data_IF_527214338131
#
_entry.id   IF_527214338131
#
_cell.length_a   1.000
_cell.length_b   1.000
_cell.length_c   1.000
_cell.angle_alpha   90.00
_cell.angle_beta   90.00
_cell.angle_gamma   90.00
#
_symmetry.space_group_name_H-M   'P 1'
#
loop_
_entity.id
_entity.type
_entity.pdbx_description
1 polymer ?
#
# COMPACT_ATOMS: atom_id res chain seq x y z
N UNK A 1 -14.77 -11.98 3.34
CA UNK A 1 -16.12 -12.26 4.36
C UNK A 1 -16.79 -12.89 4.61
N UNK A 2 -18.04 -12.38 2.80
CA UNK A 2 -19.00 -13.06 1.93
C UNK A 2 -18.55 -14.31 1.84
N UNK A 3 -16.96 -14.57 1.56
CA UNK A 3 -17.01 -16.51 0.63
C UNK A 3 -17.12 -17.10 2.08
N UNK A 4 -16.61 -16.96 3.05
CA UNK A 4 -16.65 -17.06 4.46
C UNK A 4 -17.93 -17.90 4.94
N UNK A 5 -18.86 -16.28 4.51
CA UNK A 5 -20.64 -16.96 5.72
C UNK A 5 -20.83 -18.11 4.72
N UNK A 6 -20.93 -18.04 3.23
CA UNK A 6 -21.64 -18.90 2.25
C UNK A 6 -21.54 -19.86 2.38
N UNK A 7 -19.54 -20.53 3.11
CA UNK A 7 -19.13 -21.77 3.38
C UNK A 7 -19.64 -22.10 4.33
N UNK A 8 -19.68 -21.34 5.82
CA UNK A 8 -20.14 -21.77 6.99
C UNK A 8 -21.55 -21.48 7.82
N UNK A 9 -22.57 -20.67 6.56
CA UNK A 9 -24.08 -20.18 7.03
C UNK A 9 -23.72 -19.00 7.68
N UNK A 10 -24.67 -18.23 7.60
CA UNK A 10 -25.16 -16.85 8.05
C UNK A 10 -24.60 -16.34 9.32
N UNK A 11 -25.15 -18.06 10.25
CA UNK A 11 -25.13 -17.71 11.62
C UNK A 11 -23.75 -18.32 12.26
N UNK A 12 -22.50 -18.88 11.27
CA UNK A 12 -21.54 -19.16 11.85
C UNK A 12 -20.68 -17.73 12.23
N UNK A 13 -20.17 -17.65 13.17
CA UNK A 13 -19.44 -16.46 13.87
C UNK A 13 -17.86 -17.05 13.20
N UNK A 14 -17.79 -18.14 12.43
CA UNK A 14 -16.55 -18.69 11.98
C UNK A 14 -15.77 -17.52 10.44
N UNK A 15 -17.18 -17.86 9.48
CA UNK A 15 -16.80 -17.49 8.33
C UNK A 15 -16.45 -16.13 8.38
N UNK A 16 -16.86 -15.12 8.75
CA UNK A 16 -16.15 -13.73 8.68
C UNK A 16 -15.23 -13.47 10.07
N UNK A 17 -15.02 -14.09 11.03
CA UNK A 17 -13.64 -13.82 11.80
C UNK A 17 -12.41 -14.43 11.24
N UNK A 18 -12.98 -15.44 10.15
CA UNK A 18 -11.50 -16.24 9.93
C UNK A 18 -10.92 -15.06 9.35
N UNK A 19 -11.42 -14.82 8.16
CA UNK A 19 -10.74 -13.41 7.18
C UNK A 19 -9.64 -12.26 7.96
N UNK A 20 -10.56 -11.82 8.74
CA UNK A 20 -9.47 -11.01 9.52
C UNK A 20 -8.88 -11.01 10.71
N UNK A 21 -8.81 -12.53 10.88
CA UNK A 21 -7.56 -12.99 11.81
C UNK A 21 -6.26 -13.73 11.15
N UNK A 22 -6.66 -14.08 9.97
CA UNK A 22 -5.29 -14.22 9.24
C UNK A 22 -5.18 -12.80 8.59
N UNK A 23 -5.60 -11.78 8.22
CA UNK A 23 -4.78 -10.11 7.99
C UNK A 23 -4.45 -9.97 9.25
N UNK A 24 -4.35 -10.04 10.34
CA UNK A 24 -3.98 -10.13 11.84
C UNK A 24 -2.57 -10.61 11.88
N UNK A 25 -2.43 -11.97 11.48
CA UNK A 25 -1.38 -12.67 11.52
C UNK A 25 -0.37 -11.80 10.11
N UNK A 26 -0.87 -12.31 9.37
CA UNK A 26 -0.17 -11.87 7.83
C UNK A 26 0.31 -10.20 7.93
N UNK A 27 -0.05 -9.42 9.14
CA UNK A 27 0.15 -8.06 9.62
C UNK A 27 1.48 -8.22 10.65
N UNK A 28 1.52 -9.10 11.22
CA UNK A 28 2.38 -9.38 12.77
C UNK A 28 3.64 -10.18 11.39
N UNK A 29 3.35 -11.17 10.49
CA UNK A 29 4.55 -12.05 9.52
C UNK A 29 5.18 -10.75 9.04
N UNK A 30 4.25 -9.64 8.45
CA UNK A 30 4.80 -8.61 7.90
C UNK A 30 6.07 -7.69 8.31
N UNK A 31 5.15 -7.30 9.47
CA UNK A 31 6.47 -6.48 10.85
C UNK A 31 7.54 -7.37 10.83
N UNK A 32 7.40 -8.63 11.26
CA UNK A 32 9.00 -8.76 11.28
C UNK A 32 9.49 -9.24 10.17
N UNK A 33 9.22 -9.20 8.85
CA UNK A 33 9.49 -9.31 7.68
C UNK A 33 10.57 -7.85 7.35
N UNK A 34 9.37 -6.51 7.84
CA UNK A 34 9.92 -5.48 7.46
C UNK A 34 11.53 -4.92 8.56
N UNK A 35 10.86 -5.27 9.84
CA UNK A 35 12.19 -4.95 10.65
C UNK A 35 13.37 -5.76 10.57
N UNK A 36 13.31 -7.02 10.17
CA UNK A 36 14.76 -7.98 9.49
C UNK A 36 15.64 -7.28 8.59
N UNK A 37 14.34 -6.78 7.35
CA UNK A 37 15.16 -5.79 6.44
C UNK A 37 15.91 -4.72 6.56
N UNK A 38 15.33 -3.88 7.89
CA UNK A 38 15.78 -2.20 8.19
C UNK A 38 16.71 -2.85 9.26
N UNK A 39 16.68 -3.52 10.02
CA UNK A 39 17.85 -3.93 11.15
C UNK A 39 17.76 -5.48 11.04
N UNK A 40 18.44 -5.94 10.84
CA UNK A 40 19.20 -7.43 10.88
C UNK A 40 19.08 -8.17 12.42
N UNK A 41 18.19 -8.13 13.04
CA UNK A 41 18.71 -8.21 14.51
C UNK A 41 17.33 -9.21 15.03
N UNK A 42 17.77 -10.48 15.46
CA UNK A 42 16.73 -11.11 15.58
C UNK A 42 15.57 -10.65 17.41
N UNK A 43 16.44 -10.03 18.06
CA UNK A 43 15.88 -9.49 18.92
C UNK A 43 14.66 -8.57 18.75
N UNK A 44 15.29 -7.72 17.84
CA UNK A 44 14.20 -6.36 17.15
C UNK A 44 13.09 -7.41 16.78
N UNK A 45 13.08 -8.18 16.02
CA UNK A 45 12.26 -8.65 14.90
C UNK A 45 11.37 -9.30 16.09
N UNK A 46 12.49 -10.44 17.19
CA UNK A 46 10.98 -10.75 18.11
C UNK A 46 10.36 -9.80 19.24
N UNK A 47 10.83 -9.03 19.23
CA UNK A 47 10.45 -8.15 19.77
C UNK A 47 8.86 -7.34 19.32
N UNK A 48 9.46 -6.29 18.16
CA UNK A 48 8.55 -6.05 17.28
C UNK A 48 7.19 -6.80 16.69
N UNK A 49 7.54 -7.89 16.33
CA UNK A 49 6.78 -8.84 16.29
C UNK A 49 5.21 -9.37 17.61
N UNK A 50 6.55 -9.70 18.70
CA UNK A 50 5.47 -9.49 19.73
C UNK A 50 4.83 -8.33 20.50
N UNK A 51 4.96 -7.42 20.34
CA UNK A 51 4.57 -5.80 21.05
C UNK A 51 3.25 -6.05 19.99
N UNK A 52 3.08 -6.09 18.65
CA UNK A 52 2.26 -6.17 17.56
C UNK A 52 1.23 -7.17 17.81
N UNK A 53 1.67 -8.44 18.32
CA UNK A 53 0.39 -9.40 18.23
C UNK A 53 -0.30 -9.77 19.81
N UNK A 54 0.77 -8.85 21.18
CA UNK A 54 -0.17 -8.45 21.95
C UNK A 54 -0.82 -7.35 22.20
N UNK A 55 -1.24 -6.74 20.97
CA UNK A 55 -1.66 -4.63 21.03
C UNK A 55 -2.93 -5.10 21.13
N UNK A 56 -3.51 -4.25 22.23
CA UNK A 56 -4.86 -5.02 22.52
C UNK A 56 -5.94 -4.31 21.44
N UNK A 57 -6.03 -3.66 20.96
CA UNK A 57 -6.13 -2.48 19.72
C UNK A 57 -6.69 -3.94 18.79
N UNK A 58 -5.37 -4.33 17.94
CA UNK A 58 -5.01 -5.50 17.20
C UNK A 58 -5.96 -6.21 17.49
N UNK A 59 -5.85 -7.02 18.40
CA UNK A 59 -6.51 -8.69 18.94
C UNK A 59 -8.09 -8.04 18.92
N UNK A 60 -8.61 -6.80 19.45
CA UNK A 60 -9.71 -6.69 19.32
C UNK A 60 -10.39 -6.90 17.82
N UNK A 61 -9.29 -5.78 17.15
CA UNK A 61 -10.02 -5.60 15.89
C UNK A 61 -10.43 -7.01 15.04
N UNK A 62 -9.10 -7.74 15.21
CA UNK A 62 -9.34 -9.59 14.90
C UNK A 62 -10.34 -10.45 15.31
N UNK A 63 -10.80 -9.69 16.21
CA UNK A 63 -12.06 -10.69 16.59
C UNK A 63 -13.16 -10.14 16.62
N UNK A 64 -13.52 -9.09 16.49
CA UNK A 64 -14.96 -8.25 16.17
C UNK A 64 -15.23 -7.89 14.61
N UNK A 65 -13.40 -8.52 13.63
CA UNK A 65 -13.97 -8.58 12.29
C UNK A 65 -13.99 -6.93 12.02
N UNK A 66 -13.71 -6.31 12.28
CA UNK A 66 -13.54 -4.74 11.91
C UNK A 66 -13.11 -4.71 10.37
N UNK A 67 -13.22 -4.18 9.43
CA UNK A 67 -12.15 -3.28 8.37
C UNK A 67 -11.16 -2.57 8.62
N UNK A 68 -10.85 -2.32 9.83
CA UNK A 68 -9.53 -1.36 10.00
C UNK A 68 -8.49 -1.95 10.04
N UNK A 69 -8.77 -3.18 10.75
CA UNK A 69 -7.51 -4.52 10.63
C UNK A 69 -6.92 -4.78 8.96
N UNK A 70 -7.68 -4.59 8.29
CA UNK A 70 -7.57 -4.86 6.73
C UNK A 70 -6.50 -3.46 6.20
N UNK A 71 -7.15 -2.51 6.56
CA UNK A 71 -6.08 -1.08 6.54
C UNK A 71 -4.88 -1.29 6.70
N UNK A 72 -4.38 -1.44 8.54
CA UNK A 72 -3.06 -1.94 9.04
C UNK A 72 -2.20 -2.60 8.15
N UNK A 73 -2.84 -4.11 7.49
CA UNK A 73 -2.16 -4.95 6.66
C UNK A 73 -2.25 -4.08 5.07
N UNK A 74 -2.51 -3.81 4.72
CA UNK A 74 -1.98 -3.00 3.51
C UNK A 74 -1.32 -2.37 3.68
N UNK A 75 -1.70 -0.74 4.61
CA UNK A 75 -0.34 0.02 4.92
C UNK A 75 1.05 -0.25 4.57
N UNK A 76 1.18 -1.87 5.90
CA UNK A 76 2.61 -1.79 6.09
C UNK A 76 2.59 -3.12 4.89
N UNK A 77 1.81 -3.81 4.25
CA UNK A 77 2.47 -4.11 2.98
C UNK A 77 2.94 -2.83 2.11
N UNK A 78 2.44 -2.15 1.76
CA UNK A 78 2.77 -0.99 0.72
C UNK A 78 4.23 -0.24 1.63
N UNK A 79 4.34 -0.43 2.60
CA UNK A 79 5.52 0.24 3.31
C UNK A 79 6.86 -0.92 3.13
N UNK A 80 6.20 -1.75 3.15
CA UNK A 80 6.95 -3.03 3.08
C UNK A 80 7.50 -2.76 1.26
N UNK A 81 6.63 -2.40 0.30
CA UNK A 81 7.02 -2.59 -1.13
C UNK A 81 7.61 -1.65 -0.97
N UNK A 82 7.66 -0.21 -0.47
CA UNK A 82 8.38 0.90 -0.70
C UNK A 82 9.77 0.98 -0.35
N UNK A 83 9.68 0.05 0.57
CA UNK A 83 11.15 -0.37 1.58
C UNK A 83 11.89 -1.19 0.45
N UNK A 84 11.24 -2.06 -0.27
CA UNK A 84 12.00 -3.34 -0.77
C UNK A 84 12.36 -2.26 -2.66
N UNK A 85 11.26 -1.19 -2.84
CA UNK A 85 11.90 -0.34 -4.08
C UNK A 85 13.26 0.35 -3.85
N UNK A 86 12.94 0.76 -2.72
CA UNK A 86 14.41 1.84 -2.27
C UNK A 86 15.45 1.28 -2.37
N UNK A 87 15.48 0.22 -1.48
CA UNK A 87 16.90 -0.82 -1.76
C UNK A 87 17.14 -1.29 -3.18
N UNK A 88 16.16 -1.83 -4.42
CA UNK A 88 16.41 -1.95 -5.06
C UNK A 88 17.03 -0.47 -6.40
N UNK A 89 16.61 -0.17 -6.08
CA UNK A 89 17.15 1.59 -6.77
C UNK A 89 18.25 2.06 -6.23
N UNK A 90 18.75 2.20 -4.92
CA UNK A 90 19.70 2.14 -4.61
C UNK A 90 20.94 1.38 -5.16
N UNK A 91 20.71 0.17 -5.16
CA UNK A 91 21.34 -0.91 -5.74
C UNK A 91 21.80 -0.65 -7.25
N UNK A 92 20.94 -0.34 -7.80
CA UNK A 92 20.45 0.00 -9.65
C UNK A 92 21.58 0.86 -9.68
N UNK A 93 21.31 2.33 -8.52
CA UNK A 93 22.01 3.62 -8.75
C UNK A 93 23.79 3.10 -8.90
N UNK A 94 23.76 2.40 -7.94
CA UNK A 94 25.38 2.15 -7.66
C UNK A 94 25.92 1.18 -8.46
N UNK A 95 25.59 0.24 -8.93
CA UNK A 95 25.88 -0.34 -10.31
C UNK A 95 25.97 0.47 -11.31
N UNK A 96 25.08 1.16 -12.10
CA UNK A 96 24.77 1.77 -13.01
C UNK A 96 26.07 3.25 -13.13
N UNK A 97 26.51 3.48 -11.74
CA UNK A 97 27.39 4.42 -11.77
C UNK A 97 28.94 4.06 -11.33
N UNK A 98 28.91 2.92 -11.15
CA UNK A 98 30.28 2.48 -11.17
C UNK A 98 31.33 2.24 -12.20
N UNK A 99 32.59 3.14 -11.79
CA UNK A 99 33.55 3.64 -12.58
C UNK A 99 33.31 4.82 -13.31
N UNK A 100 32.47 5.32 -13.13
CA UNK A 100 31.53 7.03 -13.70
C UNK A 100 32.17 8.35 -12.81
N UNK A 101 32.30 9.14 -13.72
CA UNK A 101 33.24 10.35 -13.10
C UNK A 101 31.99 11.23 -12.17
N UNK A 102 32.15 11.78 -10.67
CA UNK A 102 31.32 12.57 -10.17
C UNK A 102 30.52 13.49 -11.55
N UNK A 103 29.28 13.86 -10.92
CA UNK A 103 28.79 14.47 -11.56
C UNK A 103 27.82 14.25 -13.02
N UNK A 104 28.40 12.68 -13.15
CA UNK A 104 27.31 12.28 -14.42
C UNK A 104 25.74 12.67 -14.39
N UNK A 105 25.00 12.37 -15.46
CA UNK A 105 23.67 12.34 -15.28
C UNK A 105 23.24 11.30 -14.45
N UNK A 106 21.86 11.55 -14.11
CA UNK A 106 21.53 10.60 -13.10
C UNK A 106 20.66 9.54 -14.20
N UNK A 107 21.30 8.41 -13.63
CA UNK A 107 20.43 7.45 -14.66
C UNK A 107 18.93 7.04 -14.00
N UNK A 108 18.30 7.18 -15.20
CA UNK A 108 16.74 6.67 -16.07
C UNK A 108 16.61 5.76 -15.03
N UNK A 109 15.04 6.08 -14.03
CA UNK A 109 14.61 5.11 -13.27
C UNK A 109 14.30 4.05 -14.19
N UNK A 110 14.51 2.64 -14.28
CA UNK A 110 14.57 1.64 -14.45
C UNK A 110 12.52 1.32 -14.04
N UNK A 111 12.37 0.05 -14.35
CA UNK A 111 11.40 -0.69 -13.83
C UNK A 111 11.44 -1.09 -12.62
N UNK A 112 9.88 -0.60 -12.13
CA UNK A 112 9.87 -0.30 -10.43
C UNK A 112 8.38 -1.31 -9.83
N UNK A 113 8.99 -2.61 -10.29
CA UNK A 113 7.32 -3.43 -9.72
C UNK A 113 7.22 -3.22 -8.58
N UNK A 114 7.97 -3.15 -7.40
CA UNK A 114 7.56 -2.79 -5.85
C UNK A 114 6.94 -1.64 -5.83
N UNK A 115 7.34 -0.03 -6.86
CA UNK A 115 6.19 0.48 -6.53
C UNK A 115 4.95 0.34 -6.71
N UNK A 116 4.70 -0.71 -8.44
CA UNK A 116 3.54 -0.42 -8.81
C UNK A 116 2.68 -1.62 -7.44
N UNK A 117 3.35 -2.58 -6.84
CA UNK A 117 2.80 -3.37 -6.02
C UNK A 117 2.14 -2.51 -4.64
N UNK A 118 3.00 -1.21 -4.11
CA UNK A 118 2.38 -0.51 -3.37
C UNK A 118 1.17 -0.07 -4.06
N UNK A 119 1.64 0.64 -4.95
CA UNK A 119 0.00 1.22 -5.77
C UNK A 119 -0.96 0.73 -5.38
N UNK A 120 -1.28 -0.56 -6.00
CA UNK A 120 -2.23 -1.59 -5.75
C UNK A 120 -2.57 -2.10 -4.27
N UNK A 121 -1.81 -2.39 -3.48
CA UNK A 121 -2.08 -2.42 -1.90
C UNK A 121 -2.23 -0.98 -1.39
N UNK A 122 -2.34 0.27 -2.01
CA UNK A 122 -2.71 1.47 -1.28
C UNK A 122 -3.87 1.99 -2.16
N UNK A 123 -4.15 1.50 -3.32
CA UNK A 123 -5.87 1.21 -3.73
C UNK A 123 -6.26 0.37 -2.63
N UNK A 124 -6.21 -0.86 -2.13
CA UNK A 124 -6.67 -1.56 -1.60
C UNK A 124 -7.28 -1.03 -0.34
N UNK A 125 -6.06 -0.34 0.13
CA UNK A 125 -6.11 0.56 1.65
C UNK A 125 -7.24 1.86 1.58
N UNK A 126 -7.35 2.31 0.16
CA UNK A 126 -8.38 3.56 -0.18
C UNK A 126 -9.75 2.73 -0.21
N UNK A 127 -9.87 1.31 -1.18
CA UNK A 127 -10.80 0.85 -0.77
C UNK A 127 -11.45 0.63 0.68
N UNK A 128 -10.98 -0.04 1.54
CA UNK A 128 -11.57 0.02 2.68
C UNK A 128 -12.30 1.19 3.38
N UNK A 129 -11.21 2.69 2.98
CA UNK A 129 -11.42 3.31 4.06
C UNK A 129 -10.81 4.47 3.40
N UNK A 130 -11.54 5.80 3.31
CA UNK A 130 -10.57 6.94 2.62
C UNK A 130 -9.64 7.09 2.83
N UNK A 131 -9.28 7.04 4.27
CA UNK A 131 -8.54 7.14 5.46
C UNK A 131 -7.00 7.41 4.45
N UNK A 132 -7.42 5.99 3.60
CA UNK A 132 -5.78 4.99 2.56
C UNK A 132 -5.50 6.34 2.04
N UNK A 133 -6.13 7.34 1.59
CA UNK A 133 -5.37 8.68 0.65
C UNK A 133 -4.60 9.24 1.23
N UNK A 134 -4.60 9.22 2.73
CA UNK A 134 -3.43 9.86 3.51
C UNK A 134 -2.12 9.46 3.46
N UNK A 135 -2.25 8.01 3.32
CA UNK A 135 -1.40 6.84 3.19
C UNK A 135 -0.51 7.08 1.82
N UNK A 136 -1.56 6.97 0.63
CA UNK A 136 -1.04 7.68 -0.36
C UNK A 136 -0.17 8.19 -0.59
N UNK A 137 -0.90 9.70 0.27
CA UNK A 137 0.13 11.21 -0.09
C UNK A 137 1.38 10.58 0.23
N UNK A 138 1.03 10.70 2.11
CA UNK A 138 2.77 10.27 2.48
C UNK A 138 3.68 9.23 2.06
N UNK A 139 3.14 8.16 1.61
CA UNK A 139 4.33 7.51 1.02
C UNK A 139 4.69 7.88 -0.65
N UNK A 140 4.00 8.68 -1.08
CA UNK A 140 4.13 9.37 -2.41
C UNK A 140 5.18 10.22 -2.22
N UNK A 141 5.13 11.54 -1.57
CA UNK A 141 6.17 12.60 -0.74
C UNK A 141 7.43 11.91 -0.62
N UNK A 142 7.50 10.96 0.23
CA UNK A 142 8.09 10.08 0.76
C UNK A 142 9.55 9.44 -0.17
N UNK A 143 8.52 8.70 -1.26
CA UNK A 143 9.44 8.33 -2.25
C UNK A 143 10.05 8.89 -2.72
N UNK A 144 9.57 10.56 -3.42
CA UNK A 144 10.16 11.39 -3.86
C UNK A 144 11.44 12.03 -3.10
N UNK A 145 10.86 12.31 -1.98
CA UNK A 145 12.49 12.28 -0.53
C UNK A 145 13.45 11.35 -0.82
N UNK A 146 13.27 9.90 -0.77
CA UNK A 146 14.34 9.16 -0.90
C UNK A 146 14.95 8.90 -2.41
N UNK A 147 14.34 9.36 -3.20
CA UNK A 147 15.06 9.11 -4.55
C UNK A 147 15.87 10.49 -4.97
N UNK A 148 15.12 11.82 -4.22
CA UNK A 148 16.28 12.70 -4.08
C UNK A 148 17.66 12.54 -3.32
N UNK A 149 17.37 12.06 -2.04
CA UNK A 149 18.37 12.15 -1.21
C UNK A 149 19.50 10.52 -2.31
N UNK A 150 18.71 9.47 -2.41
CA UNK A 150 19.60 8.83 -3.28
C UNK A 150 20.64 9.68 -4.19
N UNK A 151 20.06 10.60 -5.04
CA UNK A 151 20.57 11.17 -6.34
C UNK A 151 21.82 12.45 -5.91
N UNK A 152 21.24 12.83 -4.85
CA UNK A 152 22.10 14.17 -3.83
C UNK A 152 23.55 12.98 -3.78
N UNK A 153 23.29 11.79 -2.68
CA UNK A 153 24.08 10.83 -2.51
C UNK A 153 25.60 10.53 -3.55
N UNK A 154 24.70 10.41 -4.67
CA UNK A 154 26.10 9.93 -6.22
C UNK A 154 26.32 11.42 -6.77
N UNK A 155 26.52 12.65 -5.68
CA UNK A 155 26.26 14.00 -6.60
C UNK A 155 25.99 14.06 -7.89
N UNK A 156 24.78 13.51 -8.42
CA UNK A 156 24.49 13.76 -9.95
C UNK A 156 24.04 15.48 -10.28
N UNK A 157 24.79 16.01 -11.71
CA UNK A 157 24.34 16.66 -11.58
C UNK A 157 23.01 18.00 -11.76
N UNK A 158 22.42 17.46 -11.85
CA UNK A 158 20.55 17.95 -12.06
C UNK A 158 19.52 17.54 -10.89
N UNK A 159 20.67 17.19 -9.78
CA UNK A 159 19.64 15.71 -8.98
C UNK A 159 18.11 16.99 -8.33
N UNK A 160 18.46 18.02 -8.45
CA UNK A 160 16.93 18.49 -7.33
C UNK A 160 15.88 18.64 -8.75
N UNK A 161 16.18 18.96 -9.82
CA UNK A 161 15.38 19.31 -11.17
C UNK A 161 14.83 17.18 -11.57
N UNK A 162 15.94 16.78 -11.71
CA UNK A 162 15.32 15.07 -11.99
C UNK A 162 14.88 14.48 -11.14
N UNK A 163 15.28 15.05 -9.47
CA UNK A 163 14.10 14.27 -8.70
C UNK A 163 12.24 14.65 -8.47
N UNK A 164 12.87 16.19 -8.95
CA UNK A 164 11.27 16.62 -8.93
C UNK A 164 10.16 16.25 -10.22
N UNK A 165 11.11 16.65 -11.60
CA UNK A 165 10.45 16.17 -12.75
C UNK A 165 10.70 14.67 -13.66
N UNK A 166 11.16 14.29 -13.27
CA UNK A 166 11.28 13.15 -14.00
C UNK A 166 11.01 11.54 -12.77
N UNK A 167 11.71 11.62 -11.67
CA UNK A 167 11.08 10.69 -10.99
C UNK A 167 10.38 10.89 -10.08
N UNK A 168 9.36 12.14 -9.41
CA UNK A 168 8.20 12.77 -8.83
C UNK A 168 7.26 12.59 -9.89
N UNK A 169 6.99 12.62 -11.12
CA UNK A 169 5.89 12.11 -12.03
C UNK A 169 5.82 10.69 -12.28
N UNK A 170 7.21 10.53 -12.77
CA UNK A 170 7.48 8.85 -12.57
C UNK A 170 6.63 8.03 -11.05
N UNK A 171 7.21 8.50 -9.86
CA UNK A 171 6.43 8.10 -8.87
C UNK A 171 4.76 7.92 -8.86
N UNK A 172 4.46 9.39 -9.23
CA UNK A 172 3.44 9.76 -9.39
C UNK A 172 2.51 8.65 -10.18
N UNK A 173 3.00 8.82 -11.43
CA UNK A 173 2.29 7.66 -12.69
C UNK A 173 1.99 6.34 -11.69
N UNK A 174 3.37 5.37 -11.48
CA UNK A 174 3.28 4.37 -10.62
C UNK A 174 2.37 4.25 -9.52
N UNK A 175 2.50 5.28 -8.90
CA UNK A 175 1.30 5.19 -7.18
C UNK A 175 -0.23 4.90 -7.91
N UNK A 176 -0.68 6.74 -8.14
CA UNK A 176 -1.68 7.30 -7.90
C UNK A 176 -2.89 6.53 -9.38
N UNK A 177 -2.64 6.72 -10.23
CA UNK A 177 -3.07 6.03 -11.01
C UNK A 177 -3.79 4.55 -10.57
N UNK A 178 -2.56 3.80 -10.38
CA UNK A 178 -2.84 2.26 -9.91
C UNK A 178 -3.37 2.38 -8.95
N UNK A 179 -3.23 2.98 -7.73
CA UNK A 179 -4.09 3.08 -6.72
C UNK A 179 -6.06 3.58 -7.33
N UNK A 180 -5.92 4.23 -7.89
CA UNK A 180 -6.99 4.90 -8.59
C UNK A 180 -7.87 3.57 -9.42
N UNK A 181 -7.05 2.91 -10.14
CA UNK A 181 -7.40 1.90 -11.11
C UNK A 181 -8.29 0.82 -9.67
N UNK A 182 -6.99 0.30 -8.95
CA UNK A 182 -7.32 -0.80 -7.96
C UNK A 182 -8.25 -0.38 -7.10
N UNK A 183 -9.02 1.06 -6.70
CA UNK A 183 -10.24 1.43 -5.63
C UNK A 183 -11.18 1.14 -7.12
N UNK A 184 -11.32 1.76 -8.23
CA UNK A 184 -12.08 1.69 -9.29
C UNK A 184 -12.63 -0.02 -9.55
N UNK A 185 -11.80 -0.89 -9.31
CA UNK A 185 -11.70 -2.37 -9.39
C UNK A 185 -12.54 -2.61 -8.21
N UNK A 186 -12.53 -2.36 -7.23
CA UNK A 186 -13.17 -2.96 -6.12
C UNK A 186 -14.64 -2.41 -5.89
N UNK A 187 -15.53 -1.63 -6.75
CA UNK A 187 -16.28 -1.03 -7.25
C UNK A 187 -17.14 -1.73 -8.16
N UNK A 188 -16.64 -2.99 -8.87
CA UNK A 188 -16.88 -3.68 -10.50
C UNK A 188 -18.54 -4.39 -10.07
N UNK A 189 -18.09 -5.09 -8.60
CA UNK A 189 -19.52 -5.52 -8.25
C UNK A 189 -20.52 -5.10 -7.86
N UNK A 190 -20.50 -3.51 -7.56
CA UNK A 190 -21.75 -2.85 -7.21
C UNK A 190 -22.11 -2.49 -8.75
N UNK A 191 -21.06 -2.06 -9.85
CA UNK A 191 -21.76 -1.50 -11.03
C UNK A 191 -22.09 -2.44 -11.58
N UNK A 192 -21.86 -3.63 -11.29
CA UNK A 192 -22.75 -5.34 -12.26
C UNK A 192 -23.87 -5.46 -11.74
N UNK A 193 -24.15 -4.90 -10.44
CA UNK A 193 -25.21 -5.53 -10.11
C UNK A 193 -26.30 -4.51 -9.97
N UNK A 194 -27.80 -4.86 -10.84
CA UNK A 194 -28.67 -3.50 -10.92
C UNK A 194 -29.49 -3.39 -9.58
N UNK A 195 -29.19 -4.64 -8.74
CA UNK A 195 -29.96 -4.54 -7.24
C UNK A 195 -29.02 -4.11 -6.44
N UNK A 196 -27.74 -3.83 -6.26
CA UNK A 196 -27.04 -3.20 -5.28
C UNK A 196 -27.81 -1.81 -4.79
N UNK A 197 -26.94 -1.98 -3.07
CA UNK A 197 -27.94 -0.77 -2.19
C UNK A 197 -27.57 0.57 -3.19
N UNK A 198 -28.90 1.29 -3.21
CA UNK A 198 -28.66 2.51 -3.76
C UNK A 198 -28.35 2.55 -5.35
N UNK A 199 -28.38 1.81 -6.02
CA UNK A 199 -28.11 1.74 -7.52
C UNK A 199 -28.73 2.47 -8.36
N UNK A 200 -29.82 2.47 -8.55
CA UNK A 200 -31.25 3.24 -9.00
C UNK A 200 -31.40 4.38 -8.43
N UNK A 201 -31.03 4.78 -7.28
CA UNK A 201 -31.76 6.04 -6.57
C UNK A 201 -31.81 7.12 -7.07
N UNK A 202 -30.56 7.60 -7.85
CA UNK A 202 -30.60 9.16 -8.58
C UNK A 202 -31.40 9.11 -9.36
N UNK A 203 -31.61 8.16 -10.38
CA UNK A 203 -32.63 7.98 -11.52
C UNK A 203 -34.13 8.13 -10.81
N UNK A 204 -35.00 6.98 -9.22
CA UNK A 204 -36.03 7.02 -8.46
C UNK A 204 -35.75 8.71 -7.86
N UNK A 205 -35.20 9.41 -7.62
CA UNK A 205 -35.34 10.88 -7.29
C UNK A 205 -35.32 11.79 -7.89
N UNK A 206 -35.39 11.14 -9.52
CA UNK A 206 -35.41 12.17 -10.69
C UNK A 206 -36.80 12.43 -11.53
N UNK A 207 -37.12 11.03 -10.93
CA UNK A 207 -38.35 10.95 -11.25
C UNK A 207 -39.29 10.92 -10.34
N UNK A 208 -38.97 11.33 -9.17
CA UNK A 208 -40.20 11.39 -8.40
C UNK A 208 -39.97 12.90 -8.34
N UNK A 209 -39.27 14.16 -9.09
CA UNK A 209 -39.00 15.54 -8.88
C UNK A 209 -38.37 15.70 -7.83
N UNK A 210 -37.83 15.58 -7.18
CA UNK A 210 -36.96 16.27 -5.91
C UNK A 210 -35.27 15.87 -6.23
N UNK A 211 -34.80 16.24 -7.69
CA UNK A 211 -33.46 16.09 -8.51
C UNK A 211 -33.32 17.79 -8.52
#
# INVERSE_FOLDING_TARGET
>A
IATGMEQTGPASSWGWRLAVALAGIATVFLLCRLVWRLFPSPLLVGLAGLFLAIDGVGITESRIGLLDGFIGLFALAAVYCIVRDRQSQRERIARLLEGTAEGALAPKAGWRPWMISAGVLLGCACSVKWSGLYLLATIGIMTVIWDGTALRAVKAKVWKLETLVSRGWGNFMRLVPVAGVTYLLSWFGWFMNPSAYKHGWAAAERAAGRG
#
